data_IF_493986363952
#
_entry.id   IF_493986363952
#
_cell.length_a   1.000
_cell.length_b   1.000
_cell.length_c   1.000
_cell.angle_alpha   90.00
_cell.angle_beta   90.00
_cell.angle_gamma   90.00
#
_symmetry.space_group_name_H-M   'P 1'
#
loop_
_entity.id
_entity.type
_entity.pdbx_description
1 polymer ?
#
# COMPACT_ATOMS: atom_id res chain seq x y z
N UNK A 1 -12.14 11.67 58.86
CA UNK A 1 -12.59 11.23 57.76
C UNK A 1 -11.29 11.21 56.68
N UNK A 2 -10.86 10.59 56.44
CA UNK A 2 -10.25 10.96 54.93
C UNK A 2 -10.94 11.09 53.69
N UNK A 3 -10.47 11.81 53.16
CA UNK A 3 -11.32 12.16 51.62
C UNK A 3 -10.31 11.25 50.88
N UNK A 4 -11.68 10.31 49.92
CA UNK A 4 -11.18 9.52 49.29
C UNK A 4 -11.41 10.41 47.50
N UNK A 5 -10.28 9.70 47.05
CA UNK A 5 -9.97 11.09 45.41
C UNK A 5 -10.84 9.71 44.63
N UNK A 6 -11.23 10.62 42.95
CA UNK A 6 -11.63 9.38 42.32
C UNK A 6 -10.84 8.61 41.69
N UNK A 7 -10.90 7.55 40.98
CA UNK A 7 -10.20 6.90 40.39
C UNK A 7 -9.79 7.82 39.13
N UNK A 8 -10.21 8.69 38.42
CA UNK A 8 -9.76 9.35 37.31
C UNK A 8 -8.82 9.95 37.89
N UNK A 9 -8.63 10.87 39.24
CA UNK A 9 -8.07 11.95 39.51
C UNK A 9 -6.66 10.88 39.91
N UNK A 10 -6.83 9.78 40.21
CA UNK A 10 -5.45 9.05 41.37
C UNK A 10 -4.81 8.57 39.93
N UNK A 11 -5.55 7.99 38.91
CA UNK A 11 -4.86 7.35 37.70
C UNK A 11 -4.41 8.84 36.89
N UNK A 12 -4.39 10.18 37.13
CA UNK A 12 -4.13 11.20 36.42
C UNK A 12 -2.77 11.39 37.35
N UNK A 13 -2.80 11.72 38.50
CA UNK A 13 -1.68 11.86 38.84
C UNK A 13 -0.64 10.64 39.21
N UNK A 14 -1.10 9.63 39.06
CA UNK A 14 -0.29 8.48 38.65
C UNK A 14 0.80 8.42 37.18
N UNK A 15 -0.15 8.47 36.45
CA UNK A 15 0.15 9.03 34.83
C UNK A 15 1.44 10.12 34.83
N UNK A 16 0.95 10.93 35.89
CA UNK A 16 2.21 12.36 35.61
C UNK A 16 3.01 12.20 36.24
N UNK A 17 3.23 11.49 37.32
CA UNK A 17 4.04 11.02 37.84
C UNK A 17 4.99 10.15 37.42
N UNK A 18 4.72 8.65 36.43
CA UNK A 18 5.47 7.75 35.80
C UNK A 18 6.13 8.54 34.96
N UNK A 19 5.08 9.60 34.00
CA UNK A 19 6.29 9.92 33.19
C UNK A 19 7.45 11.26 33.04
N UNK A 20 8.06 11.46 34.92
CA UNK A 20 8.87 11.87 35.33
C UNK A 20 9.92 10.53 35.67
N UNK A 21 9.89 9.62 35.71
CA UNK A 21 10.34 8.93 36.67
C UNK A 21 11.00 7.36 35.52
N UNK A 22 9.86 7.28 34.08
CA UNK A 22 10.38 6.16 33.07
C UNK A 22 11.41 6.71 32.29
N UNK A 23 12.52 6.45 32.07
CA UNK A 23 13.77 6.58 31.08
C UNK A 23 12.47 6.28 29.83
N UNK A 24 13.36 7.22 29.00
CA UNK A 24 13.05 6.26 27.27
C UNK A 24 12.54 5.28 27.21
N UNK A 25 11.90 4.68 26.49
CA UNK A 25 12.20 2.67 26.46
C UNK A 25 13.39 2.84 25.35
N UNK A 26 13.90 1.95 25.48
CA UNK A 26 15.29 1.80 24.52
C UNK A 26 14.38 1.43 22.63
N UNK A 27 15.39 1.63 21.85
CA UNK A 27 14.88 1.31 20.73
C UNK A 27 15.70 0.38 20.05
N UNK A 28 15.18 -0.92 19.61
CA UNK A 28 15.69 -2.13 18.85
C UNK A 28 15.38 -1.82 17.53
N UNK A 29 15.97 -2.79 16.51
CA UNK A 29 15.49 -3.40 15.23
C UNK A 29 15.52 -4.82 15.29
N UNK A 30 14.40 -5.09 15.08
CA UNK A 30 14.10 -6.73 15.34
C UNK A 30 13.44 -7.40 13.58
N UNK A 31 13.45 -8.45 13.53
CA UNK A 31 12.58 -9.08 12.63
C UNK A 31 10.88 -8.72 12.53
N UNK A 32 10.65 -8.42 11.29
CA UNK A 32 8.78 -8.53 11.20
C UNK A 32 8.03 -9.60 11.89
N UNK A 33 8.79 -10.60 11.66
CA UNK A 33 7.81 -12.14 12.07
C UNK A 33 7.97 -12.13 13.70
N UNK A 34 8.62 -11.11 14.54
CA UNK A 34 9.11 -11.54 15.92
C UNK A 34 7.89 -9.67 16.58
N UNK A 35 7.92 -8.73 15.49
CA UNK A 35 7.68 -7.60 16.00
C UNK A 35 5.84 -7.70 16.17
N UNK A 36 5.34 -8.38 16.57
CA UNK A 36 3.72 -8.94 16.83
C UNK A 36 3.93 -8.74 18.28
N UNK A 37 2.86 -7.36 18.79
CA UNK A 37 3.00 -6.85 20.31
C UNK A 37 3.88 -5.81 20.39
N UNK A 38 4.50 -5.71 19.48
CA UNK A 38 5.80 -4.52 20.06
C UNK A 38 4.80 -2.66 19.67
N UNK A 39 5.42 -1.66 20.14
CA UNK A 39 5.23 -0.97 19.45
C UNK A 39 6.38 0.18 18.80
N UNK A 40 5.83 0.19 18.34
CA UNK A 40 6.78 1.20 17.05
C UNK A 40 7.40 2.28 17.52
N UNK A 41 8.89 2.16 17.70
CA UNK A 41 9.81 3.65 17.90
C UNK A 41 9.08 4.79 17.09
N UNK A 42 9.04 4.98 16.01
CA UNK A 42 8.79 6.14 14.87
C UNK A 42 7.44 5.62 13.93
N UNK A 43 7.23 6.46 12.71
CA UNK A 43 6.09 6.45 11.96
C UNK A 43 7.03 5.49 10.61
N UNK A 44 6.71 4.40 10.18
CA UNK A 44 6.82 3.92 9.07
C UNK A 44 6.18 4.61 7.73
N UNK A 45 7.09 4.94 6.84
CA UNK A 45 6.75 5.63 5.61
C UNK A 45 6.86 4.46 4.48
N UNK A 46 6.12 4.37 3.65
CA UNK A 46 6.24 3.49 2.47
C UNK A 46 6.96 4.20 1.91
N UNK A 47 8.54 3.14 1.33
CA UNK A 47 9.87 3.70 0.39
C UNK A 47 9.47 3.90 -1.04
N UNK A 48 8.53 2.84 -1.45
CA UNK A 48 8.06 2.72 -2.71
C UNK A 48 6.55 2.56 -3.08
N UNK A 49 6.28 3.16 -4.39
CA UNK A 49 4.61 2.70 -4.50
C UNK A 49 4.54 1.87 -5.08
N UNK A 50 2.93 1.01 -4.51
CA UNK A 50 2.76 0.24 -4.43
C UNK A 50 1.28 0.29 -5.18
N UNK A 51 0.94 -0.61 -6.67
CA UNK A 51 2.27 -1.25 -7.35
C UNK A 51 3.33 -0.27 -8.18
N UNK A 52 4.47 -0.95 -7.80
CA UNK A 52 5.93 -0.03 -8.44
C UNK A 52 5.84 0.12 -9.83
N UNK A 53 5.02 -0.11 -10.28
CA UNK A 53 4.43 -0.19 -12.46
C UNK A 53 3.00 0.08 -12.60
N UNK A 54 2.81 0.49 -13.96
CA UNK A 54 1.23 -0.21 -14.50
C UNK A 54 1.40 -1.73 -14.52
N UNK A 55 0.70 -1.84 -14.13
CA UNK A 55 -0.23 -3.46 -14.30
C UNK A 55 -1.61 -3.57 -14.47
N UNK A 56 -1.36 -4.81 -15.56
CA UNK A 56 -2.68 -5.30 -15.78
C UNK A 56 -3.59 -5.60 -14.30
N UNK A 57 -5.00 -5.32 -14.08
CA UNK A 57 -5.47 -5.79 -13.54
C UNK A 57 -6.38 -7.23 -13.22
N UNK A 58 -6.62 -7.48 -14.94
CA UNK A 58 -7.30 -8.54 -15.58
C UNK A 58 -6.81 -9.55 -16.59
N UNK A 59 -7.07 -10.50 -16.99
CA UNK A 59 -6.08 -11.00 -18.19
C UNK A 59 -7.16 -10.39 -19.65
N UNK A 60 -6.45 -10.19 -20.71
CA UNK A 60 -7.24 -9.57 -21.75
C UNK A 60 -5.86 -8.73 -22.23
N UNK A 61 -6.07 -7.75 -23.40
CA UNK A 61 -5.33 -6.92 -24.31
C UNK A 61 -4.94 -5.82 -24.03
N UNK A 62 -3.85 -5.07 -23.90
CA UNK A 62 -3.43 -4.46 -23.81
C UNK A 62 -3.61 -3.42 -24.80
N UNK A 63 -4.38 -2.04 -25.45
CA UNK A 63 -4.62 -1.71 -26.28
C UNK A 63 -4.42 0.02 -26.30
N UNK A 64 -4.47 0.81 -27.37
CA UNK A 64 -4.54 2.25 -27.02
C UNK A 64 -5.60 2.48 -27.31
N UNK A 65 -5.87 3.64 -26.20
CA UNK A 65 -7.49 3.20 -26.35
C UNK A 65 -8.11 4.23 -27.33
N UNK A 66 -7.47 5.01 -27.66
CA UNK A 66 -7.92 6.20 -29.03
C UNK A 66 -8.04 4.89 -30.27
N UNK A 67 -7.05 3.74 -30.81
CA UNK A 67 -7.67 2.79 -31.56
C UNK A 67 -9.00 2.09 -31.10
N UNK A 68 -9.69 2.36 -30.23
CA UNK A 68 -10.67 1.65 -30.16
C UNK A 68 -12.37 3.14 -30.44
N UNK A 69 -11.77 3.79 -30.52
CA UNK A 69 -12.84 4.60 -30.89
C UNK A 69 -13.92 4.25 -31.82
N UNK A 70 -14.81 4.58 -31.87
CA UNK A 70 -15.73 4.54 -32.92
C UNK A 70 -15.76 3.05 -32.93
N UNK A 71 -15.70 2.38 -32.64
CA UNK A 71 -15.66 0.70 -32.08
C UNK A 71 -17.46 0.75 -31.80
N UNK A 72 -18.33 -0.47 -32.47
CA UNK A 72 -19.20 -0.56 -32.55
C UNK A 72 -20.08 -1.71 -32.68
N UNK A 73 -20.55 -2.68 -31.45
CA UNK A 73 -21.34 -4.24 -31.81
C UNK A 73 -21.46 -4.41 -33.47
N UNK A 74 -21.86 -3.72 -34.19
CA UNK A 74 -22.17 -3.54 -35.58
C UNK A 74 -21.44 -3.58 -36.65
N UNK A 75 -20.09 -2.67 -35.66
CA UNK A 75 -18.97 -2.07 -36.62
C UNK A 75 -17.84 -2.00 -35.73
N UNK A 76 -16.85 -3.18 -35.57
CA UNK A 76 -15.87 -3.73 -34.53
C UNK A 76 -14.22 -3.09 -35.22
N UNK A 77 -13.92 -2.85 -34.19
CA UNK A 77 -12.38 -2.17 -35.07
C UNK A 77 -11.69 -3.71 -34.55
N UNK A 78 -10.63 -3.66 -35.40
CA UNK A 78 -9.70 -5.53 -35.44
C UNK A 78 -7.99 -4.54 -35.29
N UNK A 79 -7.68 -4.88 -34.26
CA UNK A 79 -6.32 -4.84 -33.64
C UNK A 79 -5.93 -6.36 -33.82
N UNK A 80 -4.72 -5.96 -34.69
CA UNK A 80 -3.01 -7.08 -34.55
C UNK A 80 -2.28 -7.18 -33.34
N UNK A 81 -2.47 -8.82 -33.38
CA UNK A 81 -1.69 -8.90 -31.82
C UNK A 81 -0.71 -9.33 -32.49
N UNK A 82 0.21 -8.59 -31.44
CA UNK A 82 1.94 -8.40 -31.83
C UNK A 82 2.71 -9.35 -30.60
N UNK A 83 2.44 -9.56 -29.72
CA UNK A 83 2.85 -10.13 -28.66
C UNK A 83 1.75 -10.79 -27.29
N UNK A 84 2.48 -10.68 -26.56
CA UNK A 84 1.84 -11.26 -25.25
C UNK A 84 2.87 -10.44 -24.24
N UNK A 85 2.14 -10.15 -22.65
CA UNK A 85 2.88 -9.18 -21.54
C UNK A 85 2.58 -10.58 -20.41
N UNK A 86 3.63 -10.97 -20.07
CA UNK A 86 2.83 -12.13 -19.12
C UNK A 86 3.70 -11.98 -17.52
N UNK A 87 3.74 -12.25 -16.57
CA UNK A 87 4.01 -12.12 -15.14
C UNK A 87 5.38 -12.30 -15.04
N UNK A 88 5.74 -10.73 -14.73
CA UNK A 88 7.46 -10.93 -14.50
C UNK A 88 8.07 -10.35 -15.68
N UNK A 89 7.34 -10.38 -17.23
CA UNK A 89 7.98 -10.28 -17.95
C UNK A 89 7.36 -9.13 -19.01
N UNK A 90 8.39 -8.00 -19.58
CA UNK A 90 7.72 -7.28 -20.49
C UNK A 90 7.65 -7.51 -21.68
N UNK A 91 6.36 -6.83 -22.08
CA UNK A 91 5.62 -7.12 -23.21
C UNK A 91 6.42 -6.39 -24.23
N UNK A 92 6.31 -6.11 -25.83
CA UNK A 92 6.39 -5.54 -26.99
C UNK A 92 5.54 -4.33 -26.57
N UNK A 93 5.74 -3.23 -27.36
CA UNK A 93 5.66 -1.66 -26.89
C UNK A 93 4.00 -1.88 -28.24
N UNK A 94 3.25 -1.44 -27.87
CA UNK A 94 1.60 -1.68 -28.60
C UNK A 94 1.38 -0.11 -29.41
N UNK A 95 2.06 -0.39 -30.78
CA UNK A 95 1.36 0.31 -32.11
C UNK A 95 0.39 0.58 -32.49
N UNK A 96 -0.16 1.98 -32.85
CA UNK A 96 -1.19 2.18 -33.80
C UNK A 96 -1.87 1.21 -34.50
N UNK A 97 -3.03 0.66 -34.32
CA UNK A 97 -3.99 -0.72 -34.54
C UNK A 97 -3.26 -1.83 -34.08
N UNK A 98 -2.72 -1.87 -32.98
CA UNK A 98 -1.89 -3.50 -32.31
C UNK A 98 -2.39 -3.52 -30.82
N UNK A 99 -2.30 -4.81 -30.49
CA UNK A 99 -2.36 -5.35 -29.02
C UNK A 99 -1.11 -6.06 -28.78
N UNK A 100 -1.43 -6.22 -27.43
CA UNK A 100 -0.54 -7.12 -26.85
C UNK A 100 -1.35 -8.16 -25.93
#
# INVERSE_FOLDING_TARGET
>A
MERLTSVREALRAYMERLSQVLAEPEVEEIPVEEAVGRVLAEDIKAPIDLPPFDKAVMDGYAVRAQDTFGARPDRPVKLKLVGRALAGHLGPPVGPGECV
#
